data_IF_178548132950
#
_entry.id   IF_178548132950
#
_cell.length_a   1.000
_cell.length_b   1.000
_cell.length_c   1.000
_cell.angle_alpha   90.00
_cell.angle_beta   90.00
_cell.angle_gamma   90.00
#
_symmetry.space_group_name_H-M   'P 1'
#
loop_
_entity.id
_entity.type
_entity.pdbx_description
1 polymer ?
#
# COMPACT_ATOMS: atom_id res chain seq x y z
N UNK A 1 36.54 -22.82 -32.89
CA UNK A 1 36.51 -21.77 -31.86
C UNK A 1 36.06 -20.21 -31.75
N UNK A 2 36.00 -19.95 -33.26
CA UNK A 2 35.46 -18.53 -34.00
C UNK A 2 33.75 -18.78 -33.38
N UNK A 3 32.96 -19.71 -33.92
CA UNK A 3 32.04 -19.81 -33.58
C UNK A 3 31.54 -19.68 -31.99
N UNK A 4 31.69 -20.33 -31.28
CA UNK A 4 31.53 -19.81 -29.77
C UNK A 4 31.89 -18.66 -29.34
N UNK A 5 32.82 -18.38 -30.13
CA UNK A 5 33.31 -16.83 -29.48
C UNK A 5 32.57 -16.00 -29.88
N UNK A 6 31.64 -15.79 -31.41
CA UNK A 6 30.81 -14.98 -32.07
C UNK A 6 29.20 -15.47 -31.03
N UNK A 7 29.12 -16.49 -31.09
CA UNK A 7 27.83 -16.81 -30.35
C UNK A 7 28.01 -16.24 -28.64
N UNK A 8 29.01 -16.38 -27.99
CA UNK A 8 29.59 -15.61 -26.74
C UNK A 8 29.40 -14.02 -26.60
N UNK A 9 29.61 -13.20 -27.74
CA UNK A 9 29.35 -11.61 -27.90
C UNK A 9 28.14 -11.39 -28.15
N UNK A 10 27.51 -12.01 -29.34
CA UNK A 10 25.80 -11.73 -29.69
C UNK A 10 25.11 -12.01 -27.97
N UNK A 11 25.23 -12.94 -26.90
CA UNK A 11 24.70 -13.37 -26.50
C UNK A 11 24.99 -12.28 -25.22
N UNK A 12 26.60 -11.55 -25.26
CA UNK A 12 26.74 -10.69 -24.14
C UNK A 12 26.19 -9.19 -24.56
N UNK A 13 25.87 -9.08 -25.74
CA UNK A 13 25.24 -7.85 -26.18
C UNK A 13 23.76 -7.65 -26.35
N UNK A 14 23.23 -8.98 -25.97
CA UNK A 14 21.55 -9.38 -25.61
C UNK A 14 21.59 -9.07 -24.06
N UNK A 15 22.68 -9.56 -23.58
CA UNK A 15 22.12 -9.41 -21.97
C UNK A 15 22.46 -7.65 -21.36
N UNK A 16 23.41 -7.36 -22.31
CA UNK A 16 24.04 -5.46 -22.24
C UNK A 16 22.76 -4.94 -22.25
N UNK A 17 22.35 -5.23 -23.79
CA UNK A 17 21.01 -4.55 -23.90
C UNK A 17 19.71 -4.05 -23.05
N UNK A 18 19.50 -5.53 -22.80
CA UNK A 18 18.23 -6.09 -22.20
C UNK A 18 18.18 -5.29 -20.79
N UNK A 19 19.93 -5.89 -19.90
CA UNK A 19 19.87 -5.35 -18.75
C UNK A 19 19.95 -3.50 -18.50
N UNK A 20 20.58 -3.05 -19.70
CA UNK A 20 20.41 -1.60 -19.21
C UNK A 20 18.97 -1.24 -19.63
N UNK A 21 18.13 -1.74 -20.65
CA UNK A 21 16.79 -1.37 -20.77
C UNK A 21 15.87 -1.69 -19.62
N UNK A 22 16.11 -2.77 -18.45
CA UNK A 22 15.84 -3.22 -17.16
C UNK A 22 15.68 -2.38 -16.17
N UNK A 23 17.31 -1.93 -16.14
CA UNK A 23 18.21 -0.84 -15.09
C UNK A 23 17.10 0.17 -15.41
N UNK A 24 17.14 0.75 -16.66
CA UNK A 24 16.65 2.04 -17.05
C UNK A 24 14.74 2.07 -16.57
N UNK A 25 14.31 1.43 -16.89
CA UNK A 25 12.45 1.09 -16.40
C UNK A 25 12.55 1.03 -14.94
N UNK A 26 13.58 -0.15 -13.63
CA UNK A 26 13.16 0.23 -12.80
C UNK A 26 13.66 1.47 -11.79
N UNK A 27 14.67 2.20 -12.44
CA UNK A 27 15.07 3.74 -12.11
C UNK A 27 13.70 4.60 -12.46
N UNK A 28 13.10 4.49 -13.66
CA UNK A 28 11.97 5.61 -13.64
C UNK A 28 10.77 5.25 -12.54
N UNK A 29 10.55 3.90 -12.61
CA UNK A 29 9.11 3.34 -11.60
C UNK A 29 9.65 3.98 -10.07
N UNK A 30 10.91 3.68 -9.60
CA UNK A 30 11.46 4.23 -8.18
C UNK A 30 10.87 6.10 -8.38
N UNK A 31 11.59 6.85 -9.53
CA UNK A 31 11.65 7.68 -9.91
C UNK A 31 9.78 8.64 -9.67
N UNK A 32 9.01 7.61 -10.66
CA UNK A 32 7.71 7.97 -10.46
C UNK A 32 6.64 7.59 -9.48
N UNK A 33 7.31 6.51 -8.47
CA UNK A 33 6.46 6.40 -7.39
C UNK A 33 6.79 7.19 -5.92
N UNK A 34 8.42 7.65 -5.80
CA UNK A 34 8.21 9.37 -5.25
C UNK A 34 7.73 10.28 -5.68
N UNK A 35 7.53 10.46 -6.95
CA UNK A 35 6.71 11.80 -7.52
C UNK A 35 5.39 11.53 -7.15
N UNK A 36 5.07 10.26 -7.13
CA UNK A 36 3.24 9.79 -7.09
C UNK A 36 2.89 10.44 -5.41
N UNK A 37 3.91 9.90 -4.78
CA UNK A 37 3.84 9.49 -3.31
C UNK A 37 4.03 10.72 -2.83
N UNK A 38 4.30 11.83 -3.24
CA UNK A 38 5.37 13.16 -2.72
C UNK A 38 3.62 14.42 -2.77
N UNK A 39 3.05 14.30 -0.87
CA UNK A 39 1.97 15.33 -0.68
C UNK A 39 0.61 14.74 -0.86
N UNK A 40 0.93 13.29 -0.77
CA UNK A 40 -0.31 12.45 -0.53
C UNK A 40 -0.41 11.30 0.19
N UNK A 41 -1.61 11.33 1.27
CA UNK A 41 -1.69 10.24 1.83
C UNK A 41 -2.79 9.62 1.59
N UNK A 42 -2.85 8.29 1.82
CA UNK A 42 -3.63 6.78 1.37
C UNK A 42 -5.16 6.96 2.68
N UNK A 43 -6.22 6.54 2.28
CA UNK A 43 -7.40 6.42 3.06
C UNK A 43 -7.80 4.92 2.96
N UNK A 44 -7.86 4.15 3.67
CA UNK A 44 -8.42 3.25 3.89
C UNK A 44 -10.37 3.33 3.96
N UNK A 45 -11.41 3.27 3.47
CA UNK A 45 -12.85 3.52 3.64
C UNK A 45 -13.26 2.05 3.87
N UNK A 46 -13.98 2.17 5.59
CA UNK A 46 -14.87 1.01 5.73
C UNK A 46 -16.14 1.73 4.92
N UNK A 47 -16.54 0.73 3.93
CA UNK A 47 -18.26 0.52 3.61
C UNK A 47 -19.02 -0.11 4.69
N UNK A 48 -20.54 0.39 4.39
CA UNK A 48 -21.05 -0.30 5.28
C UNK A 48 -21.78 -1.68 4.98
N UNK A 49 -21.05 -2.34 3.53
CA UNK A 49 -21.09 -3.58 3.12
C UNK A 49 -19.94 -4.36 3.42
N UNK A 50 -19.27 -3.29 4.56
CA UNK A 50 -18.08 -4.49 5.05
C UNK A 50 -16.68 -4.28 3.98
N UNK A 51 -17.18 -3.47 3.01
CA UNK A 51 -15.88 -3.45 2.15
C UNK A 51 -14.86 -2.60 2.38
N UNK A 52 -13.64 -3.11 2.25
CA UNK A 52 -12.78 -1.99 1.97
C UNK A 52 -12.45 -1.15 0.81
N UNK A 53 -12.39 -0.05 0.56
CA UNK A 53 -12.26 0.94 -0.47
C UNK A 53 -10.83 1.80 0.24
N UNK A 54 -9.97 2.18 -0.81
CA UNK A 54 -8.92 2.94 -0.97
C UNK A 54 -8.71 3.97 -2.12
N UNK A 55 -8.37 4.91 -1.34
CA UNK A 55 -8.33 6.28 -2.03
C UNK A 55 -6.68 6.80 -1.23
N UNK A 56 -6.19 7.35 -3.04
CA UNK A 56 -4.95 8.23 -2.85
C UNK A 56 -5.47 9.49 -2.84
N UNK A 57 -5.66 10.16 -1.74
CA UNK A 57 -5.71 11.75 -1.47
C UNK A 57 -4.56 12.63 -1.85
N UNK A 58 -4.56 13.58 -2.82
CA UNK A 58 -3.74 14.71 -2.12
C UNK A 58 -3.96 15.62 -0.95
N UNK A 59 -2.90 15.90 -0.38
CA UNK A 59 -3.58 16.69 1.16
C UNK A 59 -2.80 17.65 0.52
N UNK A 60 -4.13 19.05 0.90
CA UNK A 60 -3.59 20.16 1.00
C UNK A 60 -3.74 21.29 -0.97
N UNK A 61 -4.90 20.72 -0.87
CA UNK A 61 -5.31 20.92 -2.56
C UNK A 61 -6.42 22.52 -2.15
N UNK A 62 -6.56 22.87 -0.88
CA UNK A 62 -7.38 23.89 -0.23
C UNK A 62 -6.91 24.31 0.60
N UNK A 63 -5.59 24.52 0.84
CA UNK A 63 -4.90 25.27 1.76
C UNK A 63 -5.00 25.22 3.65
N UNK A 64 -6.34 24.22 3.52
CA UNK A 64 -6.64 23.35 5.03
C UNK A 64 -5.58 21.91 4.55
N UNK A 65 -4.34 21.62 5.47
CA UNK A 65 -3.72 20.18 5.93
C UNK A 65 -4.77 19.60 6.84
N UNK A 66 -5.73 19.92 7.59
CA UNK A 66 -6.49 18.99 8.39
C UNK A 66 -7.97 18.57 7.44
N UNK A 67 -7.92 18.64 6.39
CA UNK A 67 -9.42 18.27 5.82
C UNK A 67 -8.95 18.03 4.32
N UNK A 68 -10.07 17.00 3.65
CA UNK A 68 -9.86 16.54 2.70
C UNK A 68 -11.32 15.66 2.04
N UNK A 69 -11.49 16.48 0.85
CA UNK A 69 -12.61 16.02 -0.08
C UNK A 69 -12.55 14.58 -0.62
N UNK A 70 -13.56 13.31 0.10
CA UNK A 70 -13.36 12.48 -0.95
C UNK A 70 -14.01 12.41 -2.41
N UNK A 71 -13.81 11.40 -2.97
CA UNK A 71 -14.76 11.00 -4.27
C UNK A 71 -16.24 11.03 -3.77
N UNK A 72 -16.59 10.90 -2.81
CA UNK A 72 -17.70 10.90 -2.56
C UNK A 72 -18.55 12.71 -2.03
N UNK A 73 -17.77 13.69 -2.07
CA UNK A 73 -18.01 14.92 -1.50
C UNK A 73 -18.32 14.88 -0.14
N UNK A 74 -18.06 13.93 0.53
CA UNK A 74 -17.65 14.23 1.88
C UNK A 74 -16.63 14.45 2.40
N UNK A 75 -16.64 15.44 3.63
CA UNK A 75 -15.31 16.15 4.23
C UNK A 75 -14.76 15.28 5.24
N UNK A 76 -13.46 14.85 4.88
CA UNK A 76 -13.18 14.09 6.08
C UNK A 76 -11.86 14.94 6.62
N UNK A 77 -11.41 14.43 8.38
CA UNK A 77 -10.65 15.40 8.81
C UNK A 77 -9.14 14.26 8.84
N UNK A 78 -8.13 14.65 8.73
CA UNK A 78 -6.89 14.63 8.85
C UNK A 78 -6.39 14.71 10.31
N UNK A 79 -6.46 13.78 10.91
CA UNK A 79 -5.46 13.60 12.33
C UNK A 79 -4.68 12.68 12.53
N UNK A 80 -3.06 13.29 12.81
CA UNK A 80 -1.48 13.42 12.73
C UNK A 80 -1.65 12.14 14.06
N UNK A 81 -2.68 11.93 14.83
CA UNK A 81 -2.86 11.48 16.15
C UNK A 81 -2.78 9.69 15.65
N UNK A 82 -4.30 9.61 14.50
CA UNK A 82 -4.67 8.81 14.26
C UNK A 82 -4.30 7.90 12.85
N UNK A 83 -2.92 8.80 12.56
CA UNK A 83 -2.22 8.31 11.30
C UNK A 83 -1.34 7.67 11.55
N UNK A 84 -1.29 6.31 10.44
CA UNK A 84 -0.25 5.01 10.53
C UNK A 84 1.17 5.59 9.37
N UNK A 85 1.60 4.49 9.38
CA UNK A 85 2.45 4.75 7.55
C UNK A 85 2.41 3.27 7.14
N UNK A 86 1.83 3.31 5.90
CA UNK A 86 1.56 2.49 4.48
C UNK A 86 2.16 2.40 3.48
N UNK A 87 3.22 1.28 3.51
CA UNK A 87 4.14 1.01 1.95
C UNK A 87 3.14 1.10 0.82
N UNK A 88 3.14 2.16 -0.21
CA UNK A 88 2.31 2.22 -1.44
C UNK A 88 3.35 2.68 -2.75
N UNK A 89 3.20 1.88 -3.63
CA UNK A 89 2.23 1.19 -3.87
C UNK A 89 1.83 -0.09 -3.70
N UNK A 90 0.70 -0.90 -2.82
CA UNK A 90 0.37 -1.96 -3.22
C UNK A 90 0.55 -3.21 -4.24
N UNK A 91 0.87 -4.40 -4.14
CA UNK A 91 1.64 -5.02 -5.51
C UNK A 91 3.11 -4.69 -5.46
N UNK A 92 3.71 -3.82 -5.33
CA UNK A 92 5.00 -3.99 -6.05
C UNK A 92 5.74 -4.36 -4.79
N UNK A 93 7.13 -4.36 -5.35
CA UNK A 93 8.62 -4.98 -4.31
C UNK A 93 8.63 -4.27 -3.45
N UNK A 94 9.09 -4.62 -2.34
CA UNK A 94 9.52 -3.02 -1.29
C UNK A 94 10.28 -2.11 -1.54
N UNK A 95 11.23 -2.51 -2.57
CA UNK A 95 12.13 -1.36 -2.55
C UNK A 95 11.74 -0.41 -3.47
N UNK A 96 10.61 -0.69 -4.42
CA UNK A 96 10.06 0.35 -4.79
C UNK A 96 8.86 0.97 -4.05
N UNK A 97 8.29 0.43 -2.99
CA UNK A 97 7.78 1.30 -2.22
C UNK A 97 7.84 2.49 -1.32
N UNK A 98 6.86 3.34 -1.06
CA UNK A 98 7.33 4.18 -0.39
C UNK A 98 6.72 4.67 0.94
N UNK A 99 6.57 4.90 2.01
CA UNK A 99 6.02 5.34 3.20
C UNK A 99 5.50 6.21 2.93
N UNK A 100 4.28 5.93 3.18
CA UNK A 100 3.06 7.55 3.02
C UNK A 100 1.98 7.45 3.95
N UNK A 101 1.89 8.60 4.55
CA UNK A 101 0.63 8.67 6.08
C UNK A 101 -0.36 8.39 5.16
N UNK A 102 -0.83 7.43 5.99
CA UNK A 102 -2.70 6.64 5.99
C UNK A 102 -3.31 6.70 7.09
N UNK A 103 -4.82 6.75 6.68
CA UNK A 103 -5.53 7.17 8.03
C UNK A 103 -6.65 5.70 7.26
N UNK A 104 -8.07 5.29 8.35
CA UNK A 104 -8.78 4.41 8.23
C UNK A 104 -10.10 5.41 8.50
N UNK A 105 -10.85 5.02 8.21
CA UNK A 105 -12.10 6.36 7.89
C UNK A 105 -13.40 5.86 8.12
N UNK A 106 -14.37 5.09 8.59
CA UNK A 106 -15.80 4.71 8.28
C UNK A 106 -16.30 5.79 7.29
N UNK A 107 -17.16 4.89 6.18
CA UNK A 107 -17.86 6.18 5.24
C UNK A 107 -18.95 7.37 5.73
N UNK A 108 -18.87 8.12 5.95
CA UNK A 108 -20.07 8.94 5.93
C UNK A 108 -19.82 9.60 7.51
N UNK A 109 -18.24 9.23 8.07
CA UNK A 109 -17.96 9.77 9.26
C UNK A 109 -16.36 10.56 9.09
N UNK A 110 -16.20 11.78 9.62
CA UNK A 110 -15.76 12.84 9.15
C UNK A 110 -13.87 12.34 9.96
N UNK A 111 -14.19 11.67 11.32
CA UNK A 111 -13.54 11.44 11.68
C UNK A 111 -12.71 10.44 11.28
N UNK A 112 -11.08 9.79 11.31
CA UNK A 112 -10.54 8.53 11.45
C UNK A 112 -10.31 7.88 12.37
N UNK A 113 -10.73 6.67 12.39
CA UNK A 113 -10.85 5.35 13.71
C UNK A 113 -9.50 5.37 14.00
N UNK A 114 -9.36 5.54 15.42
CA UNK A 114 -8.05 5.03 16.18
C UNK A 114 -7.42 3.73 15.78
N UNK A 115 -6.89 3.98 15.18
CA UNK A 115 -5.44 2.52 15.11
C UNK A 115 -5.01 1.80 16.02
N UNK A 116 -4.83 2.54 17.56
CA UNK A 116 -4.36 1.82 18.63
C UNK A 116 -5.55 1.80 19.34
N UNK A 117 -6.88 1.57 19.37
CA UNK A 117 -8.21 1.38 20.55
C UNK A 117 -8.48 0.33 19.71
N UNK A 118 -7.66 -0.49 19.96
CA UNK A 118 -7.91 -2.04 20.24
C UNK A 118 -9.27 -2.94 19.15
N UNK A 119 -8.89 -4.41 18.79
CA UNK A 119 -9.54 -4.74 17.95
C UNK A 119 -10.96 -5.20 18.02
N UNK A 120 -11.49 -4.41 19.31
CA UNK A 120 -13.11 -4.55 18.82
C UNK A 120 -13.54 -3.72 18.23
N UNK A 121 -13.54 -2.70 17.95
CA UNK A 121 -13.97 -1.75 16.85
C UNK A 121 -13.67 -2.08 15.05
N UNK A 122 -12.76 -2.57 15.31
CA UNK A 122 -12.62 -2.97 13.54
C UNK A 122 -12.59 -4.12 12.62
N UNK A 123 -12.84 -5.18 13.14
CA UNK A 123 -12.19 -6.24 13.07
C UNK A 123 -13.93 -7.55 11.98
N UNK A 124 -13.66 -6.65 10.63
CA UNK A 124 -14.35 -7.50 9.60
C UNK A 124 -13.00 -9.14 9.37
N UNK A 125 -13.52 -10.18 8.97
CA UNK A 125 -13.02 -11.29 9.20
C UNK A 125 -12.38 -10.84 7.76
N UNK A 126 -12.03 -10.03 7.07
CA UNK A 126 -11.19 -10.28 6.05
C UNK A 126 -9.98 -9.02 6.72
N UNK A 127 -10.31 -8.30 7.56
CA UNK A 127 -9.39 -7.55 8.51
C UNK A 127 -8.03 -8.30 8.69
N UNK A 128 -8.74 -9.44 9.56
CA UNK A 128 -7.92 -10.62 10.50
C UNK A 128 -7.39 -11.20 9.57
N UNK A 129 -7.34 -11.83 8.14
CA UNK A 129 -6.66 -12.56 7.40
C UNK A 129 -5.97 -11.45 6.71
N UNK A 130 -5.19 -10.21 6.84
CA UNK A 130 -4.37 -9.20 6.85
C UNK A 130 -3.32 -9.54 7.45
N UNK A 131 -3.95 -9.23 9.11
CA UNK A 131 -3.43 -9.25 10.18
C UNK A 131 -2.77 -10.44 10.88
N UNK A 132 -3.50 -11.91 10.40
CA UNK A 132 -2.75 -13.44 10.95
C UNK A 132 -2.14 -13.63 9.62
N UNK A 133 -0.39 -14.55 10.45
CA UNK A 133 0.19 -15.20 9.58
C UNK A 133 -0.70 -16.46 9.90
N UNK A 134 -0.07 -17.23 8.57
CA UNK A 134 -0.70 -18.48 8.94
C UNK A 134 -0.50 -19.44 9.57
N UNK A 135 0.64 -19.16 10.58
CA UNK A 135 1.32 -20.04 12.02
C UNK A 135 0.07 -19.78 12.61
N UNK A 136 -0.91 -18.58 12.91
CA UNK A 136 -1.40 -18.25 14.05
C UNK A 136 -3.44 -18.59 13.66
N UNK A 137 -3.91 -18.89 12.81
CA UNK A 137 -4.86 -19.96 11.98
C UNK A 137 -4.64 -21.26 12.33
N UNK A 138 -3.73 -21.51 12.29
CA UNK A 138 -2.89 -23.20 12.67
C UNK A 138 -3.32 -23.66 14.04
N UNK A 139 -2.65 -22.69 14.87
CA UNK A 139 -2.61 -22.86 16.19
C UNK A 139 -4.18 -22.92 16.94
N UNK A 140 -5.10 -22.16 16.10
CA UNK A 140 -6.47 -21.53 16.65
C UNK A 140 -7.09 -22.81 16.70
N UNK A 141 -7.36 -23.16 14.99
CA UNK A 141 -7.58 -24.55 14.81
C UNK A 141 -7.17 -25.84 15.28
N UNK A 142 -5.58 -25.80 15.85
CA UNK A 142 -5.47 -27.34 16.84
C UNK A 142 -6.60 -27.14 18.23
N UNK A 143 -6.33 -25.97 19.00
CA UNK A 143 -6.91 -25.91 20.34
C UNK A 143 -8.58 -25.94 19.80
N UNK A 144 -9.14 -25.53 18.70
CA UNK A 144 -10.37 -26.10 18.80
C UNK A 144 -10.80 -27.66 18.32
N UNK A 145 -9.64 -28.59 17.85
CA UNK A 145 -10.05 -29.68 17.80
C UNK A 145 -9.59 -31.01 19.14
N UNK A 146 -9.03 -29.48 20.08
CA UNK A 146 -8.76 -30.77 21.12
C UNK A 146 -9.29 -30.17 22.79
N UNK A 147 -10.43 -29.56 22.35
CA UNK A 147 -11.84 -29.73 23.20
C UNK A 147 -12.71 -30.05 22.84
#
# INVERSE_FOLDING_TARGET
MEFALTIAKAIAVMFGISGLGMGFVLMILVIWVKRAAKGKAYAFFFESNRQLTNELITVGVDGNPERFMAKDEAEYIISPQRTFWYSWPPGFPDWVKQPIPCAIYQRNKPDPIDHTAGPESLVSAQSLKYMMDENMLRSTWKDASEA
#
